data_IF_091263913090
#
_entry.id   IF_091263913090
#
_cell.length_a   1.000
_cell.length_b   1.000
_cell.length_c   1.000
_cell.angle_alpha   90.00
_cell.angle_beta   90.00
_cell.angle_gamma   90.00
#
_symmetry.space_group_name_H-M   'P 1'
#
loop_
_entity.id
_entity.type
_entity.pdbx_description
1 polymer ?
#
# COMPACT_ATOMS: atom_id res chain seq x y z
N UNK A 1 -19.70 -31.36 -7.99
CA UNK A 1 -19.81 -30.33 -7.25
C UNK A 1 -19.68 -31.31 -5.62
N UNK A 2 -19.78 -32.20 -5.18
CA UNK A 2 -19.77 -32.66 -3.94
C UNK A 2 -18.60 -32.89 -3.77
N UNK A 3 -17.77 -33.81 -4.65
CA UNK A 3 -16.35 -34.14 -4.42
C UNK A 3 -14.95 -33.58 -4.60
N UNK A 4 -15.23 -31.88 -5.13
CA UNK A 4 -14.80 -30.63 -4.98
C UNK A 4 -15.12 -29.85 -4.08
N UNK A 5 -16.57 -29.63 -3.16
CA UNK A 5 -16.91 -29.61 -2.06
C UNK A 5 -15.79 -30.20 -0.66
N UNK A 6 -16.12 -31.87 -0.73
CA UNK A 6 -15.38 -32.28 0.21
C UNK A 6 -13.92 -32.26 -0.16
N UNK A 7 -13.36 -31.98 -1.11
CA UNK A 7 -11.67 -31.70 -1.07
C UNK A 7 -11.39 -30.49 -0.40
N UNK A 8 -12.02 -29.92 -0.75
CA UNK A 8 -11.93 -28.47 0.13
C UNK A 8 -12.30 -28.03 1.45
N UNK A 9 -13.37 -28.64 1.47
CA UNK A 9 -13.66 -29.17 3.30
C UNK A 9 -12.48 -30.04 3.74
N UNK A 10 -11.48 -30.93 3.17
CA UNK A 10 -10.56 -31.63 3.35
C UNK A 10 -9.26 -31.03 3.69
N UNK A 11 -9.20 -30.11 2.51
CA UNK A 11 -8.14 -29.32 2.45
C UNK A 11 -7.91 -28.04 3.85
N UNK A 12 -8.79 -27.72 3.88
CA UNK A 12 -8.69 -25.96 4.73
C UNK A 12 -9.16 -26.72 6.45
N UNK A 13 -9.41 -28.01 6.40
CA UNK A 13 -9.76 -28.65 7.97
C UNK A 13 -9.12 -30.10 8.65
N UNK A 14 -7.73 -30.49 7.60
CA UNK A 14 -7.30 -31.41 7.86
C UNK A 14 -6.30 -30.86 8.52
N UNK A 15 -5.85 -31.55 9.41
CA UNK A 15 -5.05 -31.17 10.31
C UNK A 15 -3.99 -32.49 10.87
N UNK A 16 -3.67 -33.73 9.77
CA UNK A 16 -3.20 -34.30 9.90
C UNK A 16 -2.08 -34.51 9.51
N UNK A 17 -1.18 -34.30 9.85
CA UNK A 17 0.31 -34.36 8.92
C UNK A 17 1.48 -33.13 9.19
N UNK A 18 2.71 -33.37 9.15
CA UNK A 18 3.99 -32.17 9.25
C UNK A 18 3.74 -31.60 8.03
N UNK A 19 3.04 -31.45 7.03
CA UNK A 19 3.17 -30.16 6.05
C UNK A 19 2.04 -29.85 6.32
N UNK A 20 1.39 -29.64 7.41
CA UNK A 20 0.26 -28.67 7.47
C UNK A 20 1.09 -27.53 8.33
N UNK A 21 1.89 -27.26 8.25
CA UNK A 21 2.46 -26.28 9.33
C UNK A 21 2.44 -25.03 8.98
N UNK A 22 2.11 -24.75 7.63
CA UNK A 22 1.31 -22.99 7.44
C UNK A 22 0.02 -23.03 7.33
N UNK A 23 -0.58 -24.41 7.03
CA UNK A 23 -2.03 -23.87 7.43
C UNK A 23 -2.51 -23.77 9.14
N UNK A 24 -1.72 -25.00 9.32
CA UNK A 24 -2.19 -24.37 10.72
C UNK A 24 -1.81 -22.85 11.73
N UNK A 25 -0.93 -22.39 11.06
CA UNK A 25 -0.30 -21.24 11.20
C UNK A 25 -1.46 -20.35 10.98
N UNK A 26 -1.73 -20.08 9.82
CA UNK A 26 -2.74 -19.57 9.08
C UNK A 26 -3.92 -19.39 9.88
N UNK A 27 -4.64 -20.78 9.74
CA UNK A 27 -5.51 -21.02 11.15
C UNK A 27 -5.51 -20.62 12.13
N UNK A 28 -4.82 -20.41 13.09
CA UNK A 28 -4.64 -20.01 14.48
C UNK A 28 -4.38 -18.79 14.61
N UNK A 29 -3.63 -17.96 13.20
CA UNK A 29 -3.93 -16.38 13.10
C UNK A 29 -5.35 -16.02 12.68
N UNK A 30 -6.07 -16.22 12.17
CA UNK A 30 -7.70 -15.79 12.17
C UNK A 30 -8.39 -15.98 13.21
N UNK A 31 -8.19 -17.26 13.91
CA UNK A 31 -8.70 -17.46 14.97
C UNK A 31 -8.49 -16.67 15.91
N UNK A 32 -7.07 -15.98 16.09
CA UNK A 32 -6.70 -15.06 17.00
C UNK A 32 -7.00 -13.91 16.41
N UNK A 33 -7.31 -13.77 15.56
CA UNK A 33 -8.04 -12.29 15.03
C UNK A 33 -9.43 -12.13 15.33
N UNK A 34 -10.26 -13.60 15.11
CA UNK A 34 -11.20 -13.69 15.43
C UNK A 34 -12.06 -13.45 17.20
N UNK A 35 -11.03 -14.00 17.71
CA UNK A 35 -11.23 -14.50 19.33
C UNK A 35 -10.49 -12.82 19.65
N UNK A 36 -10.13 -11.99 19.08
CA UNK A 36 -9.37 -10.68 19.71
C UNK A 36 -10.51 -9.86 19.10
N UNK A 37 -11.46 -10.17 18.36
CA UNK A 37 -12.45 -9.37 17.78
C UNK A 37 -13.99 -9.48 18.79
N UNK A 38 -13.92 -10.67 19.06
CA UNK A 38 -15.46 -11.57 20.21
C UNK A 38 -14.66 -10.76 21.35
N UNK A 39 -13.31 -10.75 21.63
CA UNK A 39 -13.23 -9.95 23.06
C UNK A 39 -13.24 -8.54 23.27
N UNK A 40 -13.13 -8.05 22.12
CA UNK A 40 -13.08 -6.30 22.02
C UNK A 40 -14.64 -6.12 22.05
N UNK A 41 -15.76 -7.01 21.40
CA UNK A 41 -16.78 -6.81 20.99
C UNK A 41 -18.06 -7.40 22.41
N UNK A 42 -17.16 -7.66 23.22
CA UNK A 42 -17.92 -8.17 24.80
C UNK A 42 -17.44 -7.33 25.67
N UNK A 43 -16.26 -6.94 25.74
CA UNK A 43 -15.66 -6.26 26.82
C UNK A 43 -16.24 -4.32 26.32
N UNK A 44 -16.61 -3.99 25.29
CA UNK A 44 -16.79 -2.78 25.28
C UNK A 44 -18.22 -2.45 25.74
N UNK A 45 -18.52 -1.44 26.66
CA UNK A 45 -20.17 -1.41 27.22
C UNK A 45 -20.88 -0.44 26.41
N UNK A 46 -20.03 0.83 26.15
CA UNK A 46 -20.34 1.96 25.52
C UNK A 46 -21.57 0.75 24.26
N UNK A 47 -22.46 1.77 23.69
CA UNK A 47 -23.32 1.52 22.95
C UNK A 47 -22.87 1.80 21.19
N UNK A 48 -22.20 2.70 21.33
CA UNK A 48 -21.63 3.95 19.92
C UNK A 48 -20.26 2.79 20.04
N UNK A 49 -19.43 2.41 21.14
CA UNK A 49 -18.08 1.40 20.44
C UNK A 49 -18.80 -0.06 19.79
N UNK A 50 -19.65 -0.55 20.40
CA UNK A 50 -20.84 -1.86 20.26
C UNK A 50 -20.86 -1.58 18.01
N UNK A 51 -21.07 -0.38 18.07
CA UNK A 51 -20.86 -0.55 16.76
C UNK A 51 -20.09 -0.44 15.57
N UNK A 52 -18.90 -0.03 16.05
CA UNK A 52 -17.36 0.01 15.62
C UNK A 52 -16.87 -1.42 15.62
N UNK A 53 -17.06 -2.18 16.95
CA UNK A 53 -16.78 -3.61 17.31
C UNK A 53 -17.62 -4.53 16.05
N UNK A 54 -18.77 -4.08 15.56
CA UNK A 54 -19.31 -5.22 15.07
C UNK A 54 -18.67 -4.86 13.51
N UNK A 55 -18.40 -3.58 13.16
CA UNK A 55 -17.75 -3.66 11.64
C UNK A 55 -16.36 -4.14 12.12
N UNK A 56 -15.32 -3.94 12.70
CA UNK A 56 -14.53 -4.95 13.01
C UNK A 56 -14.47 -6.22 12.68
N UNK A 57 -15.60 -6.93 13.62
CA UNK A 57 -16.14 -8.49 13.22
C UNK A 57 -16.39 -8.77 12.28
N UNK A 58 -17.52 -7.58 11.25
CA UNK A 58 -17.60 -7.98 10.15
C UNK A 58 -16.60 -8.41 8.92
N UNK A 59 -15.88 -7.32 8.92
CA UNK A 59 -14.86 -7.23 8.31
C UNK A 59 -13.66 -8.37 8.36
N UNK A 60 -13.50 -9.30 9.73
CA UNK A 60 -12.97 -9.79 9.56
C UNK A 60 -13.19 -11.16 9.47
N UNK A 61 -14.77 -11.80 9.42
CA UNK A 61 -15.48 -12.18 9.16
C UNK A 61 -15.26 -12.47 7.64
N UNK A 62 -15.62 -11.33 7.01
CA UNK A 62 -15.53 -11.03 5.22
C UNK A 62 -14.18 -11.45 4.82
N UNK A 63 -13.26 -10.61 5.72
CA UNK A 63 -11.90 -11.24 5.04
C UNK A 63 -11.54 -12.58 5.31
N UNK A 64 -12.04 -13.16 6.10
CA UNK A 64 -11.75 -15.05 6.37
C UNK A 64 -12.49 -15.66 4.62
N UNK A 65 -13.80 -14.92 4.81
CA UNK A 65 -14.94 -15.72 3.60
C UNK A 65 -13.81 -15.39 1.90
N UNK A 66 -13.51 -14.04 1.78
CA UNK A 66 -13.04 -14.34 0.59
C UNK A 66 -11.00 -14.59 0.41
N UNK A 67 -10.81 -14.62 1.71
CA UNK A 67 -9.91 -15.86 1.46
C UNK A 67 -10.15 -16.54 1.38
N UNK A 68 -11.08 -17.16 1.92
CA UNK A 68 -11.06 -18.93 1.52
C UNK A 68 -11.28 -19.12 0.08
N UNK A 69 -12.44 -18.08 -0.74
CA UNK A 69 -13.08 -18.20 -2.03
C UNK A 69 -11.58 -17.86 -2.90
N UNK A 70 -10.83 -16.79 -2.44
CA UNK A 70 -9.65 -16.60 -3.16
C UNK A 70 -8.53 -18.04 -2.98
N UNK A 71 -8.12 -18.61 -2.26
CA UNK A 71 -8.17 -19.92 -2.09
C UNK A 71 -8.59 -21.11 -3.12
N UNK A 72 -10.13 -21.17 -3.13
CA UNK A 72 -10.79 -21.83 -3.63
C UNK A 72 -10.61 -21.71 -4.94
N UNK A 73 -10.45 -20.24 -5.71
CA UNK A 73 -10.51 -20.25 -7.10
C UNK A 73 -9.21 -20.06 -7.73
N UNK A 74 -7.57 -19.87 -6.65
CA UNK A 74 -6.41 -20.40 -6.97
C UNK A 74 -6.27 -21.95 -7.40
N UNK A 75 -7.46 -22.63 -6.29
CA UNK A 75 -7.41 -23.81 -6.48
C UNK A 75 -7.86 -24.69 -7.84
N UNK A 76 -8.39 -23.91 -8.21
CA UNK A 76 -9.21 -24.38 -9.63
C UNK A 76 -8.06 -23.96 -10.72
N UNK A 77 -7.99 -26.00 -11.30
CA UNK A 77 -6.31 -25.68 -12.10
C UNK A 77 -5.29 -26.18 -12.08
N UNK A 78 -4.68 -26.30 -10.66
CA UNK A 78 -3.36 -26.43 -10.15
C UNK A 78 -3.41 -27.79 -9.74
N UNK A 79 -2.67 -28.25 -9.92
CA UNK A 79 -2.21 -29.46 -8.84
C UNK A 79 -1.87 -29.45 -7.17
N UNK A 80 -2.05 -30.38 -6.24
CA UNK A 80 -1.93 -30.30 -5.16
C UNK A 80 -1.02 -29.89 -3.86
N UNK A 81 -0.08 -30.39 -4.68
CA UNK A 81 1.65 -30.21 -3.92
C UNK A 81 2.26 -28.73 -4.08
N UNK A 82 1.18 -27.86 -5.45
CA UNK A 82 1.51 -26.17 -5.42
C UNK A 82 1.07 -25.75 -5.23
N UNK A 83 -0.28 -25.72 -4.15
CA UNK A 83 -1.12 -25.11 -3.41
C UNK A 83 -0.81 -24.64 -2.10
N UNK A 84 -0.27 -26.13 -1.01
CA UNK A 84 -0.07 -25.88 0.30
C UNK A 84 0.33 -24.67 0.54
N UNK A 85 1.27 -23.59 0.30
CA UNK A 85 1.05 -22.08 0.55
C UNK A 85 1.03 -20.95 0.28
N UNK A 86 -0.17 -21.02 -1.24
CA UNK A 86 -1.26 -19.83 -1.50
C UNK A 86 -1.88 -19.31 -0.93
N UNK A 87 -2.14 -20.01 0.69
CA UNK A 87 -2.93 -18.98 1.88
C UNK A 87 -2.05 -18.00 2.43
N UNK A 88 -0.74 -18.41 2.61
CA UNK A 88 0.28 -17.88 2.99
C UNK A 88 0.50 -16.46 2.34
N UNK A 89 0.91 -16.71 1.10
CA UNK A 89 0.91 -15.24 -0.24
C UNK A 89 -0.43 -14.33 -0.19
N UNK A 90 -1.15 -14.87 -0.59
CA UNK A 90 -2.87 -14.10 -0.71
C UNK A 90 -3.73 -13.62 0.52
N UNK A 91 -3.50 -14.35 1.31
CA UNK A 91 -4.49 -13.99 2.44
C UNK A 91 -3.94 -12.96 3.64
N UNK A 92 -2.72 -12.95 3.83
CA UNK A 92 -2.36 -11.57 4.14
C UNK A 92 -2.89 -10.45 3.65
N UNK A 93 -2.58 -10.39 2.78
CA UNK A 93 -2.83 -8.70 1.15
C UNK A 93 -4.14 -8.97 1.44
N UNK A 94 -5.04 -9.94 0.90
CA UNK A 94 -6.61 -9.77 1.40
C UNK A 94 -7.12 -9.26 2.65
N UNK A 95 -6.43 -9.57 3.65
CA UNK A 95 -6.83 -9.30 5.41
C UNK A 95 -6.83 -7.77 5.42
N UNK A 96 -5.59 -7.53 4.78
CA UNK A 96 -4.73 -6.03 4.17
C UNK A 96 -5.81 -4.92 3.99
N UNK A 97 -6.37 -5.41 2.95
CA UNK A 97 -7.21 -5.01 1.77
C UNK A 97 -8.70 -4.61 2.41
N UNK A 98 -9.05 -5.50 2.72
CA UNK A 98 -10.39 -6.03 3.77
C UNK A 98 -10.51 -4.89 4.57
N UNK A 99 -9.25 -4.90 6.09
CA UNK A 99 -9.18 -4.01 6.60
C UNK A 99 -9.23 -2.78 6.22
N UNK A 100 -8.35 -2.65 5.07
CA UNK A 100 -8.18 -0.85 4.37
C UNK A 100 -9.97 -0.33 4.73
N UNK A 101 -10.49 -1.00 3.59
CA UNK A 101 -11.77 -0.71 3.12
C UNK A 101 -12.66 -0.56 4.22
N UNK A 102 -12.72 -1.70 5.27
CA UNK A 102 -13.59 -1.72 6.58
C UNK A 102 -13.16 -0.26 7.75
N UNK A 103 -11.86 0.39 7.45
CA UNK A 103 -11.33 1.64 8.02
C UNK A 103 -11.83 2.65 7.54
N UNK A 104 -11.73 2.84 6.07
CA UNK A 104 -12.39 3.60 4.85
C UNK A 104 -14.02 3.84 5.61
N UNK A 105 -15.05 2.69 5.87
CA UNK A 105 -16.04 2.92 6.28
C UNK A 105 -16.35 2.95 7.22
N UNK A 106 -15.07 2.83 8.61
CA UNK A 106 -15.44 3.04 9.89
C UNK A 106 -15.11 4.31 10.10
N UNK A 107 -14.39 5.49 9.41
CA UNK A 107 -13.69 6.55 9.81
C UNK A 107 -15.17 7.55 8.84
N UNK A 108 -15.58 7.41 8.10
CA UNK A 108 -16.47 7.86 6.80
C UNK A 108 -17.79 7.67 7.49
N UNK A 109 -18.25 6.95 8.30
CA UNK A 109 -19.45 6.85 9.31
C UNK A 109 -19.30 7.38 10.57
N UNK A 110 -18.31 7.28 11.33
CA UNK A 110 -17.60 7.64 12.57
C UNK A 110 -16.24 8.29 12.95
N UNK A 111 -15.88 9.71 12.39
CA UNK A 111 -14.35 10.30 12.93
C UNK A 111 -14.12 10.22 13.67
N UNK A 112 -13.41 9.19 14.66
CA UNK A 112 -13.28 9.60 16.32
C UNK A 112 -11.79 9.21 16.48
N UNK A 113 -11.47 10.12 17.31
CA UNK A 113 -10.11 9.71 17.29
C UNK A 113 -9.70 8.09 17.75
N UNK A 114 -10.29 7.41 18.35
CA UNK A 114 -10.29 5.81 18.71
C UNK A 114 -10.26 4.96 17.49
N UNK A 115 -11.18 5.04 16.48
CA UNK A 115 -11.32 4.92 15.26
C UNK A 115 -10.28 4.82 14.44
N UNK A 116 -9.75 5.58 14.47
CA UNK A 116 -8.22 5.87 13.47
C UNK A 116 -7.20 5.42 14.18
N UNK A 117 -7.13 5.33 15.40
CA UNK A 117 -5.96 4.36 16.26
C UNK A 117 -6.11 3.02 16.10
N UNK A 118 -7.56 2.82 16.27
CA UNK A 118 -7.48 1.23 16.64
C UNK A 118 -7.02 0.43 14.89
N UNK A 119 -7.86 1.19 13.35
CA UNK A 119 -7.47 0.98 12.75
C UNK A 119 -6.18 1.18 12.32
N UNK A 120 -5.71 2.28 12.02
CA UNK A 120 -3.97 2.24 12.15
C UNK A 120 -3.35 1.47 12.88
N UNK A 121 -3.44 0.86 13.53
CA UNK A 121 -2.90 -0.52 14.48
C UNK A 121 -2.89 -1.56 13.99
N UNK A 122 -4.16 -1.66 13.50
CA UNK A 122 -4.64 -2.78 12.79
C UNK A 122 -3.98 -3.43 11.51
N UNK A 123 -4.01 -2.00 10.69
CA UNK A 123 -3.70 -1.94 9.49
C UNK A 123 -1.69 -1.92 9.47
N UNK A 124 -1.23 -1.74 10.49
CA UNK A 124 0.34 -1.62 10.59
C UNK A 124 0.65 -3.30 10.86
N UNK A 125 -0.46 -3.67 11.88
CA UNK A 125 0.01 -5.13 12.57
C UNK A 125 -0.48 -6.08 11.03
N UNK A 126 -1.30 -5.70 10.40
CA UNK A 126 -1.64 -6.43 8.78
C UNK A 126 -0.39 -6.70 8.23
N UNK A 127 0.29 -5.37 7.89
CA UNK A 127 1.38 -5.19 7.01
C UNK A 127 2.53 -5.80 7.69
N UNK A 128 2.93 -5.86 8.87
CA UNK A 128 3.69 -6.68 9.22
C UNK A 128 3.55 -8.10 9.09
N UNK A 129 2.23 -8.76 9.43
CA UNK A 129 1.90 -10.18 9.06
C UNK A 129 1.95 -10.44 7.46
N UNK A 130 1.74 -9.74 7.02
CA UNK A 130 1.96 -10.08 5.38
C UNK A 130 4.07 -9.99 5.31
N UNK A 131 4.74 -9.68 5.86
CA UNK A 131 5.99 -9.19 5.67
C UNK A 131 6.70 -10.93 6.07
N UNK A 132 6.05 -11.19 7.56
CA UNK A 132 6.10 -12.46 8.01
C UNK A 132 5.63 -13.61 7.32
N UNK A 133 4.44 -13.81 6.70
CA UNK A 133 4.09 -14.67 5.71
C UNK A 133 4.83 -15.14 4.78
N UNK A 134 5.12 -13.95 3.97
CA UNK A 134 6.14 -14.17 3.12
C UNK A 134 7.49 -14.10 3.03
N UNK A 135 8.28 -13.83 4.28
CA UNK A 135 9.24 -14.88 4.73
C UNK A 135 9.22 -16.36 4.73
N UNK A 136 8.32 -16.80 5.74
CA UNK A 136 7.84 -18.29 5.99
C UNK A 136 7.78 -19.00 4.56
N UNK A 137 6.72 -18.28 3.83
CA UNK A 137 6.59 -18.51 2.24
C UNK A 137 7.67 -18.89 1.48
N UNK A 138 8.60 -17.69 1.62
CA UNK A 138 10.27 -17.98 0.74
C UNK A 138 11.27 -19.22 1.58
N UNK A 139 11.19 -18.98 2.73
CA UNK A 139 12.01 -19.53 3.51
C UNK A 139 11.77 -21.31 3.57
N UNK A 140 10.21 -21.83 2.93
CA UNK A 140 9.80 -22.98 2.64
C UNK A 140 9.97 -23.52 1.35
N UNK A 141 10.97 -22.80 0.60
CA UNK A 141 11.51 -23.61 -0.54
C UNK A 141 10.79 -24.16 -1.62
N UNK A 142 9.38 -23.70 -1.21
CA UNK A 142 8.29 -23.81 -2.23
C UNK A 142 8.30 -22.47 -3.16
N UNK A 143 9.15 -22.22 -4.35
CA UNK A 143 8.51 -21.88 -5.31
C UNK A 143 7.64 -21.99 -6.23
N UNK A 144 6.82 -20.89 -6.00
CA UNK A 144 5.49 -21.21 -6.80
C UNK A 144 5.93 -21.07 -7.87
N UNK A 145 5.55 -22.31 -8.72
CA UNK A 145 6.00 -21.67 -10.55
C UNK A 145 5.02 -21.50 -10.95
N UNK A 146 4.49 -19.88 -10.22
CA UNK A 146 3.86 -19.06 -11.17
C UNK A 146 4.66 -18.08 -12.19
N UNK A 147 5.20 -19.05 -13.11
CA UNK A 147 5.70 -18.39 -13.76
C UNK A 147 7.12 -17.94 -13.14
N UNK A 148 7.74 -18.34 -12.24
CA UNK A 148 8.81 -18.01 -11.33
C UNK A 148 10.26 -18.92 -11.48
N UNK A 149 10.91 -18.37 -11.90
CA UNK A 149 12.34 -18.96 -12.12
C UNK A 149 12.78 -18.54 -11.16
N UNK A 150 13.64 -19.59 -10.96
CA UNK A 150 14.72 -19.95 -9.39
C UNK A 150 15.59 -18.89 -9.48
N UNK A 151 15.86 -17.58 -8.57
CA UNK A 151 16.52 -16.60 -8.70
C UNK A 151 17.79 -17.39 -7.85
N UNK A 152 18.93 -17.31 -8.53
CA UNK A 152 20.08 -18.00 -7.74
C UNK A 152 20.47 -16.56 -7.35
N UNK A 153 21.52 -16.59 -6.01
CA UNK A 153 22.57 -15.42 -6.05
C UNK A 153 21.69 -14.47 -5.65
N UNK A 154 20.71 -14.55 -5.12
CA UNK A 154 19.85 -13.46 -3.77
C UNK A 154 20.63 -12.72 -3.12
N UNK A 155 20.94 -11.23 -2.85
CA UNK A 155 21.98 -10.35 -1.77
C UNK A 155 21.19 -10.21 -0.85
N UNK A 156 20.53 -11.05 -0.06
CA UNK A 156 19.41 -10.82 1.20
C UNK A 156 19.82 -9.66 2.09
N UNK A 157 21.27 -9.09 2.08
CA UNK A 157 22.10 -8.36 3.34
C UNK A 157 21.39 -7.29 2.16
N UNK A 158 22.24 -6.53 1.28
CA UNK A 158 21.72 -5.97 0.09
C UNK A 158 20.40 -5.70 0.04
N UNK A 159 19.23 -6.23 0.15
CA UNK A 159 18.16 -6.03 0.21
C UNK A 159 17.40 -5.26 1.11
N UNK A 160 17.93 -6.16 2.29
CA UNK A 160 17.63 -5.29 3.38
C UNK A 160 17.86 -3.63 4.03
N UNK A 161 19.29 -3.95 3.76
CA UNK A 161 19.80 -2.30 4.13
C UNK A 161 19.26 -1.87 3.26
N UNK A 162 18.88 -2.17 1.47
CA UNK A 162 18.16 -0.83 0.62
C UNK A 162 16.70 -0.29 1.05
N UNK A 163 16.25 -1.41 1.89
CA UNK A 163 14.94 -1.24 2.14
C UNK A 163 14.78 -0.34 3.74
N UNK A 164 15.76 -0.87 4.64
CA UNK A 164 15.76 -0.27 5.72
C UNK A 164 16.23 1.40 5.05
N UNK A 165 17.14 1.87 4.64
CA UNK A 165 17.70 2.59 4.05
C UNK A 165 16.28 4.05 3.39
N UNK A 166 15.80 3.56 2.27
CA UNK A 166 14.72 3.74 2.01
C UNK A 166 13.63 3.89 2.72
N UNK A 167 12.70 2.80 3.38
CA UNK A 167 12.53 3.51 4.73
C UNK A 167 12.64 4.50 5.39
N UNK A 168 13.99 4.84 6.18
CA UNK A 168 14.24 5.51 6.86
C UNK A 168 14.14 6.90 5.98
N UNK A 169 14.80 7.13 4.28
CA UNK A 169 14.87 8.58 3.54
C UNK A 169 13.42 9.17 3.19
N UNK A 170 11.96 8.28 3.19
CA UNK A 170 10.78 8.34 2.93
C UNK A 170 10.32 9.22 4.62
N UNK A 171 10.71 8.54 5.11
CA UNK A 171 10.20 9.11 6.43
C UNK A 171 10.82 9.98 6.83
N UNK A 172 12.12 10.21 6.52
CA UNK A 172 12.47 11.81 7.34
C UNK A 172 11.81 13.02 5.94
N UNK A 173 12.36 12.42 4.83
CA UNK A 173 11.80 13.87 3.75
C UNK A 173 9.84 14.04 3.97
N UNK A 174 9.28 13.05 4.31
CA UNK A 174 8.10 13.30 5.03
C UNK A 174 7.84 13.94 6.32
N UNK A 175 8.62 13.70 7.52
CA UNK A 175 8.81 14.71 8.89
C UNK A 175 9.16 15.63 8.47
N UNK A 176 10.38 16.35 7.54
CA UNK A 176 10.98 17.44 7.19
C UNK A 176 9.53 18.22 6.50
N UNK A 177 9.30 17.87 5.55
CA UNK A 177 8.74 18.75 4.19
C UNK A 177 6.77 18.84 5.05
N UNK A 178 6.58 17.68 5.48
CA UNK A 178 5.02 18.36 6.17
C UNK A 178 5.27 18.36 7.61
N UNK A 179 4.95 19.75 8.24
CA UNK A 179 5.20 19.81 9.35
C UNK A 179 3.90 19.48 10.31
N UNK A 180 2.97 19.19 9.35
CA UNK A 180 1.67 18.78 9.87
C UNK A 180 1.78 18.20 11.09
N UNK A 181 0.95 18.31 12.60
CA UNK A 181 1.05 17.65 13.31
C UNK A 181 -0.12 16.13 13.35
N UNK A 182 0.47 14.96 13.32
CA UNK A 182 -0.07 13.92 13.18
C UNK A 182 -1.09 13.64 11.80
N UNK A 183 -1.36 12.48 11.83
CA UNK A 183 -1.99 12.13 10.85
C UNK A 183 -3.52 12.02 10.36
N UNK A 184 -3.54 13.55 10.02
CA UNK A 184 -4.99 13.74 10.38
C UNK A 184 -6.00 13.57 9.18
N UNK A 185 -6.74 12.16 9.02
CA UNK A 185 -7.25 11.84 8.25
C UNK A 185 -8.78 11.86 8.40
N UNK A 186 -8.92 13.17 8.06
CA UNK A 186 -10.53 13.67 7.73
C UNK A 186 -11.01 13.02 6.94
N UNK A 187 -12.86 13.04 6.94
CA UNK A 187 -13.57 12.49 5.60
C UNK A 187 -13.53 13.27 4.05
N UNK A 188 -12.69 14.15 4.15
CA UNK A 188 -12.49 14.53 2.64
C UNK A 188 -11.01 14.26 2.34
N UNK A 189 -9.75 14.28 3.13
CA UNK A 189 -9.06 13.24 2.03
C UNK A 189 -9.03 12.10 2.09
N UNK A 190 -9.42 11.32 2.76
CA UNK A 190 -10.09 10.37 2.72
C UNK A 190 -10.86 9.57 1.74
N UNK A 191 -11.96 10.23 1.39
CA UNK A 191 -12.91 10.18 0.02
C UNK A 191 -11.81 10.81 -1.33
N UNK A 192 -10.73 11.72 -1.18
CA UNK A 192 -10.16 11.92 -2.13
C UNK A 192 -8.92 10.77 -2.53
N UNK A 193 -8.53 10.10 -1.28
CA UNK A 193 -7.38 8.92 -1.32
C UNK A 193 -8.56 7.58 -1.95
N UNK A 194 -9.67 7.34 -1.39
CA UNK A 194 -10.47 6.30 -2.34
C UNK A 194 -10.60 6.49 -3.89
N UNK A 195 -10.75 7.49 -4.06
CA UNK A 195 -11.57 8.01 -5.93
C UNK A 195 -10.18 8.18 -6.45
N UNK A 196 -8.97 8.79 -6.03
CA UNK A 196 -7.99 8.92 -6.46
C UNK A 196 -6.75 7.68 -6.54
N UNK A 197 -6.75 7.10 -5.27
CA UNK A 197 -6.34 5.46 -5.24
C UNK A 197 -7.06 4.73 -6.31
N UNK A 198 -8.48 4.63 -6.33
CA UNK A 198 -8.91 3.65 -7.23
C UNK A 198 -8.44 3.86 -9.18
N UNK A 199 -8.46 5.33 -9.15
CA UNK A 199 -8.15 5.94 -10.80
C UNK A 199 -6.52 5.45 -10.58
N UNK A 200 -5.94 5.43 -9.94
CA UNK A 200 -4.87 4.73 -9.71
C UNK A 200 -4.52 3.60 -10.63
N UNK A 201 -5.35 2.82 -9.70
CA UNK A 201 -5.36 1.16 -9.96
C UNK A 201 -5.92 1.14 -11.35
N UNK A 202 -7.12 1.40 -11.74
CA UNK A 202 -7.96 1.42 -12.88
C UNK A 202 -6.95 1.81 -14.22
N UNK A 203 -6.04 2.84 -13.90
CA UNK A 203 -5.47 3.55 -14.96
C UNK A 203 -3.89 2.24 -15.02
N UNK A 204 -3.61 1.70 -14.12
CA UNK A 204 -2.24 0.36 -13.68
C UNK A 204 -2.67 -0.65 -14.75
N UNK A 205 -3.81 -0.84 -15.01
CA UNK A 205 -4.42 -1.82 -15.87
C UNK A 205 -4.14 -1.80 -17.46
N UNK A 206 -4.00 -0.27 -17.76
CA UNK A 206 -3.59 0.70 -19.12
C UNK A 206 -2.60 0.36 -19.23
N UNK A 207 -1.73 -0.37 -19.88
CA UNK A 207 -0.52 -0.70 -19.98
C UNK A 207 0.36 -0.89 -21.59
N UNK A 208 1.24 0.45 -21.79
CA UNK A 208 1.60 0.76 -22.97
C UNK A 208 2.58 -0.29 -23.27
N UNK A 209 3.51 -0.21 -22.43
CA UNK A 209 4.64 -1.40 -22.51
C UNK A 209 4.08 -2.38 -21.06
N UNK A 210 4.40 -3.41 -21.41
CA UNK A 210 5.00 -4.54 -20.67
C UNK A 210 6.28 -5.64 -20.02
N UNK A 211 7.23 -4.83 -19.39
CA UNK A 211 8.23 -5.55 -19.29
C UNK A 211 8.43 -7.04 -18.84
N UNK A 212 9.25 -7.73 -19.32
CA UNK A 212 9.41 -9.21 -19.15
C UNK A 212 9.23 -9.63 -17.73
N UNK A 213 9.98 -9.16 -16.74
CA UNK A 213 10.23 -9.43 -15.43
C UNK A 213 9.25 -8.40 -14.62
N UNK A 214 7.97 -8.11 -14.58
CA UNK A 214 7.21 -7.20 -13.81
C UNK A 214 7.32 -5.70 -15.07
N UNK A 215 7.36 -4.83 -14.39
CA UNK A 215 7.67 -3.51 -14.52
C UNK A 215 6.31 -3.03 -15.75
N UNK A 216 6.24 -2.16 -15.90
CA UNK A 216 5.35 -1.67 -16.82
C UNK A 216 5.47 -0.02 -17.32
N UNK A 217 5.07 0.75 -18.33
CA UNK A 217 5.00 1.99 -18.37
C UNK A 217 3.83 2.04 -18.89
N UNK A 218 2.64 2.89 -17.98
CA UNK A 218 1.02 2.62 -18.36
C UNK A 218 0.85 4.00 -18.36
N UNK A 219 -0.59 4.31 -18.77
CA UNK A 219 -0.63 6.05 -19.01
C UNK A 219 -1.19 6.82 -17.92
N UNK A 220 -0.11 7.52 -17.57
CA UNK A 220 -0.18 7.93 -16.55
C UNK A 220 -0.52 7.52 -14.84
N UNK A 221 -0.57 6.02 -14.49
CA UNK A 221 -1.22 5.44 -13.76
C UNK A 221 -1.03 6.10 -12.46
N UNK A 222 0.29 6.21 -12.56
CA UNK A 222 0.84 7.05 -10.92
C UNK A 222 0.50 8.66 -10.28
N UNK A 223 -0.04 9.46 -11.46
CA UNK A 223 -0.26 10.45 -11.72
C UNK A 223 -1.36 11.21 -10.71
N UNK A 224 -2.73 10.16 -10.14
CA UNK A 224 -3.92 10.21 -9.08
C UNK A 224 -3.11 10.38 -7.69
N UNK A 225 -1.74 9.56 -7.59
CA UNK A 225 -1.04 9.53 -6.38
C UNK A 225 -0.42 10.58 -5.94
N UNK A 226 0.42 11.17 -7.20
CA UNK A 226 1.35 11.84 -7.10
C UNK A 226 0.58 13.60 -6.78
N UNK A 227 -0.76 13.79 -7.17
CA UNK A 227 -1.84 15.02 -6.90
C UNK A 227 -2.75 14.81 -5.43
N UNK A 228 -2.70 13.58 -5.30
CA UNK A 228 -3.38 13.12 -3.83
C UNK A 228 -2.61 13.92 -2.90
N UNK A 229 -0.72 13.46 -3.15
CA UNK A 229 0.28 14.07 -2.02
C UNK A 229 0.44 15.53 -2.06
N UNK A 230 0.56 15.98 -3.90
CA UNK A 230 0.62 17.63 -3.73
C UNK A 230 -0.35 17.92 -2.93
N UNK A 231 -1.73 17.60 -3.12
CA UNK A 231 -2.67 18.65 -2.46
C UNK A 231 -3.22 18.29 -1.15
N UNK A 232 -2.38 17.13 -0.22
CA UNK A 232 -3.12 16.57 1.14
C UNK A 232 -1.83 16.57 1.66
N UNK A 233 -0.06 17.08 1.54
CA UNK A 233 1.32 16.55 1.81
C UNK A 233 1.61 15.26 1.73
N UNK A 234 3.13 15.35 2.41
CA UNK A 234 4.04 14.50 1.45
C UNK A 234 3.04 13.33 2.44
N UNK A 235 2.90 13.26 3.97
CA UNK A 235 2.78 12.35 4.50
C UNK A 235 1.46 10.90 4.16
N UNK A 236 0.06 11.70 3.86
CA UNK A 236 -0.78 11.74 3.26
C UNK A 236 -0.53 10.56 1.37
N UNK A 237 0.48 11.26 1.42
CA UNK A 237 0.78 10.84 -0.03
C UNK A 237 1.57 9.58 -0.02
N UNK A 238 2.42 9.69 0.91
CA UNK A 238 3.03 8.37 1.06
C UNK A 238 2.13 6.98 1.72
N UNK A 239 1.80 7.18 2.63
CA UNK A 239 0.22 6.37 2.85
C UNK A 239 -0.74 5.85 2.04
N UNK A 240 -1.14 6.66 1.14
CA UNK A 240 -1.61 6.43 -0.38
C UNK A 240 -0.80 5.63 -1.14
N UNK A 241 0.80 5.89 -1.54
CA UNK A 241 1.15 5.15 -1.86
C UNK A 241 1.52 3.75 -1.36
N UNK A 242 1.88 3.59 -0.26
CA UNK A 242 2.07 2.47 0.92
C UNK A 242 0.54 0.97 -0.13
N UNK A 243 -0.52 1.83 0.71
CA UNK A 243 -1.48 0.76 0.01
C UNK A 243 -1.67 0.34 -1.59
N UNK A 244 -1.29 1.57 -2.00
CA UNK A 244 -1.00 1.10 -3.79
C UNK A 244 -0.12 0.17 -4.23
N UNK A 245 1.02 0.53 -3.53
CA UNK A 245 1.50 -1.19 -3.96
C UNK A 245 1.34 -1.95 -3.06
N UNK A 246 0.61 -2.41 -2.12
CA UNK A 246 0.16 -3.48 -1.80
C UNK A 246 -1.08 -4.08 -2.80
N UNK A 247 -1.71 -2.86 -3.29
CA UNK A 247 -2.75 -3.13 -4.76
C UNK A 247 -1.88 -3.66 -6.04
N UNK A 248 -0.60 -3.18 -6.27
CA UNK A 248 -0.55 -3.38 -7.30
C UNK A 248 0.62 -5.40 -7.25
N UNK A 249 1.12 -5.28 -5.71
CA UNK A 249 1.56 -6.10 -5.81
C UNK A 249 0.34 -7.62 -5.79
N UNK A 250 -0.72 -7.35 -5.56
CA UNK A 250 -1.87 -8.24 -5.67
C UNK A 250 -2.19 -8.58 -7.34
N UNK A 251 -2.10 -7.46 -7.92
CA UNK A 251 -2.61 -7.24 -9.45
C UNK A 251 -1.75 -8.24 -10.33
N UNK A 252 -0.26 -7.71 -9.95
CA UNK A 252 0.60 -8.42 -10.98
C UNK A 252 2.26 -8.94 -10.22
N UNK A 253 2.00 -9.93 -9.09
CA UNK A 253 2.97 -10.68 -8.19
C UNK A 253 4.19 -11.06 -9.01
N UNK A 254 5.40 -10.14 -8.49
CA UNK A 254 6.67 -10.65 -8.68
C UNK A 254 7.48 -10.80 -7.54
N UNK A 255 7.14 -11.14 -6.70
CA UNK A 255 8.02 -11.60 -5.64
C UNK A 255 8.59 -12.78 -5.18
N UNK A 256 10.35 -12.64 -5.15
CA UNK A 256 11.36 -13.35 -5.02
C UNK A 256 11.56 -13.46 -3.18
N UNK A 257 11.36 -12.40 -2.83
CA UNK A 257 11.42 -12.38 -1.12
C UNK A 257 11.18 -10.98 -0.76
N UNK A 258 10.87 -11.06 0.78
CA UNK A 258 10.11 -10.38 1.43
C UNK A 258 10.81 -9.13 0.88
N UNK A 259 11.99 -8.63 1.64
CA UNK A 259 12.97 -7.24 1.47
C UNK A 259 12.79 -6.79 -0.16
N UNK A 260 12.68 -7.63 -1.47
CA UNK A 260 12.31 -7.10 -2.87
C UNK A 260 11.08 -6.54 -2.61
N UNK A 261 9.75 -7.45 -2.25
CA UNK A 261 8.54 -6.95 -2.27
C UNK A 261 8.14 -5.52 -1.65
N UNK A 262 8.62 -5.52 -0.35
CA UNK A 262 9.42 -4.29 0.49
C UNK A 262 10.06 -2.88 -0.68
N UNK A 263 10.60 -3.51 -1.53
CA UNK A 263 11.65 -2.32 -2.30
C UNK A 263 10.62 -2.43 -3.75
N UNK A 264 10.09 -3.18 -4.58
CA UNK A 264 9.64 -3.12 -5.67
C UNK A 264 8.11 -2.39 -5.76
N UNK A 265 7.30 -2.96 -4.50
CA UNK A 265 5.32 -2.67 -4.31
C UNK A 265 5.54 -1.31 -3.05
N UNK A 266 5.30 -1.80 -1.54
CA UNK A 266 5.01 -0.67 -0.95
C UNK A 266 6.19 1.00 -0.88
N UNK A 267 7.50 0.43 -0.86
CA UNK A 267 8.47 2.30 -0.51
C UNK A 267 8.37 2.26 -2.16
N UNK A 268 8.67 1.46 -3.09
CA UNK A 268 8.17 2.05 -4.70
C UNK A 268 7.40 2.70 -4.92
N UNK A 269 6.02 2.83 -4.38
CA UNK A 269 4.92 3.89 -4.89
C UNK A 269 4.51 4.56 -3.54
N UNK A 270 5.08 4.45 -2.28
CA UNK A 270 5.39 5.49 -1.49
C UNK A 270 6.42 6.86 -1.94
N UNK A 271 6.87 6.24 -2.74
CA UNK A 271 8.14 7.86 -2.85
C UNK A 271 6.88 8.56 -3.70
N UNK A 272 5.83 8.18 -4.51
CA UNK A 272 5.14 9.11 -5.02
C UNK A 272 4.40 10.34 -4.13
N UNK A 273 4.37 9.87 -3.08
CA UNK A 273 4.41 10.89 -1.63
C UNK A 273 5.15 12.02 -1.63
N UNK A 274 6.42 11.51 -2.05
CA UNK A 274 7.33 12.88 -2.12
C UNK A 274 6.98 14.23 -2.79
N UNK A 275 6.13 13.86 -3.76
CA UNK A 275 5.30 14.92 -5.00
C UNK A 275 5.18 16.11 -3.77
N UNK A 276 4.47 15.94 -3.03
CA UNK A 276 4.20 16.82 -1.84
C UNK A 276 5.65 17.92 -1.27
N UNK A 277 6.23 17.25 -1.53
CA UNK A 277 7.86 17.66 -0.49
C UNK A 277 7.95 19.33 -0.83
N UNK A 278 7.51 19.80 -1.84
CA UNK A 278 7.76 21.28 -2.42
C UNK A 278 6.37 21.98 -2.47
N UNK A 279 6.13 21.62 -2.14
CA UNK A 279 4.06 22.24 -1.73
C UNK A 279 4.81 23.72 -1.24
N UNK A 280 5.23 23.01 0.01
CA UNK A 280 5.71 24.94 0.90
C UNK A 280 6.70 25.57 1.05
N UNK A 281 7.61 25.21 -0.47
CA UNK A 281 8.20 25.73 -0.26
C UNK A 281 8.47 27.45 -1.29
N UNK A 282 8.98 28.19 -1.30
CA UNK A 282 9.10 29.70 -1.87
C UNK A 282 8.11 29.99 -3.50
N UNK A 283 8.67 28.93 -4.13
CA UNK A 283 8.40 28.30 -5.53
C UNK A 283 6.85 29.16 -5.49
N UNK A 284 6.97 30.11 -6.99
CA UNK A 284 5.71 30.96 -6.98
C UNK A 284 4.97 29.59 -8.22
N UNK A 285 5.18 29.17 -8.69
CA UNK A 285 4.98 28.60 -9.91
C UNK A 285 4.60 26.99 -9.71
N UNK A 286 3.24 26.31 -9.25
CA UNK A 286 2.49 25.45 -9.27
C UNK A 286 3.10 23.96 -10.00
N UNK A 287 3.49 24.14 -11.30
CA UNK A 287 3.44 23.32 -12.33
C UNK A 287 5.44 22.43 -12.03
N UNK A 288 5.84 23.61 -11.55
CA UNK A 288 7.37 23.74 -11.13
C UNK A 288 7.42 22.98 -10.25
N UNK A 289 6.61 23.15 -9.01
CA UNK A 289 6.91 22.92 -7.67
C UNK A 289 6.25 21.05 -7.71
N UNK A 290 5.16 20.76 -8.64
CA UNK A 290 4.94 19.55 -9.11
C UNK A 290 6.00 18.75 -9.78
N UNK A 291 6.62 19.29 -10.71
CA UNK A 291 7.23 18.78 -11.86
C UNK A 291 8.72 18.47 -11.09
N UNK A 292 9.33 19.20 -9.86
CA UNK A 292 10.27 18.93 -8.87
C UNK A 292 10.13 17.78 -7.92
N UNK A 293 8.85 18.31 -7.58
CA UNK A 293 8.37 16.71 -6.78
C UNK A 293 8.61 15.35 -7.23
N UNK A 294 7.65 15.55 -8.39
CA UNK A 294 7.82 14.46 -9.39
C UNK A 294 8.72 13.37 -9.80
N UNK A 295 9.78 14.73 -10.50
CA UNK A 295 11.23 14.15 -10.27
C UNK A 295 11.73 13.31 -9.26
N UNK A 296 11.68 14.00 -7.72
CA UNK A 296 12.04 13.41 -6.62
C UNK A 296 11.70 11.83 -6.54
N UNK A 297 10.16 12.10 -6.55
CA UNK A 297 9.84 10.85 -6.75
C UNK A 297 9.80 9.64 -7.16
N UNK A 298 10.39 9.75 -8.39
CA UNK A 298 10.88 9.12 -9.64
C UNK A 298 12.12 8.73 -9.14
N UNK A 299 12.93 9.67 -9.02
CA UNK A 299 14.22 8.67 -8.28
C UNK A 299 14.33 8.33 -7.49
N UNK A 300 13.64 8.20 -6.64
CA UNK A 300 13.27 7.69 -5.05
C UNK A 300 12.42 6.15 -5.63
N UNK A 301 11.69 6.42 -6.33
CA UNK A 301 11.25 5.30 -6.98
C UNK A 301 12.12 4.12 -7.75
N UNK A 302 12.89 4.74 -8.52
CA UNK A 302 14.19 4.05 -9.27
C UNK A 302 15.37 3.59 -8.44
N UNK A 303 15.59 4.22 -7.32
CA UNK A 303 16.55 3.76 -6.73
C UNK A 303 15.76 2.49 -5.87
N UNK A 304 14.53 2.09 -5.28
CA UNK A 304 13.71 1.46 -4.96
C UNK A 304 13.89 0.08 -5.91
N UNK A 305 13.57 0.26 -6.67
CA UNK A 305 13.59 -0.68 -7.97
C UNK A 305 15.13 -1.16 -8.21
N UNK A 306 16.17 -0.06 -8.16
CA UNK A 306 16.88 -0.55 -8.55
C UNK A 306 18.04 -1.56 -7.27
N UNK A 307 17.77 -1.22 -6.79
CA UNK A 307 18.01 -2.39 -5.44
C UNK A 307 17.37 -3.62 -5.26
N UNK A 308 15.96 -3.63 -5.71
CA UNK A 308 15.40 -4.91 -6.03
C UNK A 308 16.27 -5.22 -7.16
N UNK A 309 16.12 -5.12 -8.37
CA UNK A 309 16.72 -5.48 -9.45
C UNK A 309 18.56 -6.06 -8.89
N UNK A 310 19.04 -5.34 -8.85
CA UNK A 310 20.98 -5.55 -8.23
C UNK A 310 20.65 -7.14 -7.52
N UNK A 311 20.02 -6.78 -6.26
CA UNK A 311 20.07 -7.98 -5.07
C UNK A 311 18.96 -8.72 -5.30
N UNK A 312 17.80 -9.08 -6.06
CA UNK A 312 17.12 -10.04 -6.40
C UNK A 312 17.14 -10.53 -7.83
N UNK A 313 17.09 -10.10 -8.95
CA UNK A 313 17.18 -10.36 -9.76
C UNK A 313 18.41 -10.12 -10.84
N UNK A 314 19.63 -10.74 -9.89
CA UNK A 314 20.60 -10.39 -10.78
C UNK A 314 21.09 -11.16 -11.53
N UNK A 315 20.52 -12.73 -11.25
CA UNK A 315 20.28 -13.96 -12.05
C UNK A 315 19.67 -14.14 -13.07
N UNK A 316 18.91 -13.08 -13.58
CA UNK A 316 18.61 -12.79 -14.84
C UNK A 316 19.00 -11.41 -15.49
N UNK A 317 19.87 -11.35 -15.81
CA UNK A 317 20.75 -10.48 -16.69
C UNK A 317 21.34 -11.23 -17.72
N UNK A 318 20.66 -11.15 -18.65
CA UNK A 318 20.90 -11.44 -20.18
C UNK A 318 22.44 -11.44 -20.30
N UNK A 319 23.12 -12.73 -21.20
CA UNK A 319 24.86 -12.96 -21.54
C UNK A 319 24.63 -11.29 -22.38
N UNK A 320 26.47 -10.89 -21.89
CA UNK A 320 26.73 -9.53 -22.41
C UNK A 320 26.78 -8.59 -21.63
N UNK A 321 26.01 -8.62 -20.17
CA UNK A 321 26.04 -7.73 -19.17
C UNK A 321 27.30 -8.23 -18.57
N UNK A 322 28.14 -6.86 -18.38
CA UNK A 322 29.44 -7.38 -17.04
C UNK A 322 28.85 -7.19 -16.05
N UNK A 323 27.99 -6.96 -15.58
CA UNK A 323 27.64 -6.53 -14.13
C UNK A 323 26.10 -6.48 -13.48
N UNK A 324 25.58 -6.82 -12.64
CA UNK A 324 24.02 -7.12 -12.45
C UNK A 324 23.34 -5.64 -11.90
N UNK A 325 24.64 -4.66 -11.50
CA UNK A 325 23.97 -3.57 -11.23
C UNK A 325 23.91 -2.70 -12.39
N UNK A 326 24.73 -2.75 -13.52
CA UNK A 326 24.75 -2.15 -14.66
C UNK A 326 23.37 -2.93 -15.06
N UNK A 327 23.03 -4.29 -15.14
CA UNK A 327 21.90 -4.69 -15.90
C UNK A 327 21.03 -3.87 -15.44
N UNK A 328 20.29 -3.63 -14.11
CA UNK A 328 19.75 -3.70 -13.10
C UNK A 328 19.36 -2.07 -13.36
N UNK A 329 20.43 -1.50 -12.88
CA UNK A 329 20.20 -0.10 -14.14
C UNK A 329 19.67 0.26 -15.15
N UNK A 330 19.92 -0.60 -16.51
CA UNK A 330 19.21 -0.24 -17.70
C UNK A 330 18.23 -0.88 -17.54
N UNK A 331 17.51 -2.19 -17.21
CA UNK A 331 16.43 -2.55 -16.87
C UNK A 331 15.38 -1.33 -16.52
N UNK A 332 15.83 -1.13 -15.11
CA UNK A 332 14.74 -0.48 -14.36
C UNK A 332 14.52 1.06 -15.21
N UNK A 333 15.35 1.69 -15.58
CA UNK A 333 15.88 3.19 -16.21
C UNK A 333 14.44 2.94 -17.23
N UNK A 334 14.66 1.72 -18.39
CA UNK A 334 13.75 2.11 -19.22
C UNK A 334 12.62 1.49 -19.16
N UNK A 335 11.91 1.62 -18.09
CA UNK A 335 10.26 1.81 -17.57
C UNK A 335 10.10 2.95 -16.56
N UNK A 336 11.20 3.15 -15.44
CA UNK A 336 10.71 3.75 -14.31
C UNK A 336 10.78 5.33 -15.01
N UNK A 337 11.87 6.02 -15.82
CA UNK A 337 11.54 7.00 -15.84
C UNK A 337 10.25 7.47 -16.83
N UNK A 338 10.04 7.22 -17.96
CA UNK A 338 9.11 6.81 -19.12
C UNK A 338 7.76 6.68 -18.10
N UNK A 339 7.73 6.16 -17.42
CA UNK A 339 5.98 6.09 -16.63
C UNK A 339 5.96 7.19 -15.76
N UNK A 340 7.10 7.71 -14.96
CA UNK A 340 7.17 8.64 -14.42
C UNK A 340 6.77 9.98 -14.92
N UNK A 341 7.51 9.75 -15.85
CA UNK A 341 8.00 11.28 -16.77
C UNK A 341 6.38 11.25 -17.76
N UNK A 342 5.91 10.36 -18.17
CA UNK A 342 4.62 10.49 -18.45
C UNK A 342 3.22 11.16 -17.82
N UNK A 343 3.08 10.72 -16.08
CA UNK A 343 2.84 10.91 -14.92
C UNK A 343 2.84 12.43 -14.58
N UNK A 344 3.91 13.01 -14.68
CA UNK A 344 5.10 14.33 -14.56
C UNK A 344 4.39 15.36 -14.96
N UNK A 345 4.76 15.01 -16.19
CA UNK A 345 4.53 16.10 -17.39
C UNK A 345 2.63 16.29 -17.81
N UNK A 346 2.01 15.49 -17.18
CA UNK A 346 0.35 15.46 -17.37
C UNK A 346 0.53 16.59 -16.21
N UNK A 347 1.05 15.65 -14.91
CA UNK A 347 0.30 16.89 -13.53
C UNK A 347 0.65 18.16 -13.56
N UNK A 348 2.32 18.27 -14.40
CA UNK A 348 2.57 19.63 -14.53
C UNK A 348 1.81 20.31 -15.37
N UNK A 349 1.03 20.06 -16.46
CA UNK A 349 0.28 20.95 -17.39
C UNK A 349 -1.14 21.07 -16.86
N UNK A 350 -1.38 19.96 -15.96
CA UNK A 350 -2.59 20.11 -15.21
C UNK A 350 -2.42 21.66 -14.54
N UNK A 351 -1.85 21.25 -13.77
CA UNK A 351 -1.30 22.87 -12.90
C UNK A 351 -0.66 24.32 -13.82
N UNK A 352 -1.02 24.05 -14.79
CA UNK A 352 -0.56 25.43 -15.84
C UNK A 352 -2.32 25.76 -15.69
N UNK A 353 -3.12 25.48 -15.93
CA UNK A 353 -4.31 25.76 -15.70
C UNK A 353 -4.62 26.77 -14.36
N UNK A 354 -5.10 27.79 -14.26
CA UNK A 354 -5.34 28.53 -13.08
C UNK A 354 -7.02 28.02 -12.55
N UNK A 355 -7.72 27.60 -13.35
CA UNK A 355 -8.63 27.11 -12.46
C UNK A 355 -9.01 25.62 -11.86
N UNK A 356 -7.62 24.84 -12.56
CA UNK A 356 -7.46 23.44 -11.69
C UNK A 356 -6.60 23.88 -10.36
N UNK A 357 -5.55 24.73 -10.71
CA UNK A 357 -4.91 25.35 -9.60
C UNK A 357 -5.86 25.75 -8.83
N UNK A 358 -7.01 26.46 -8.62
CA UNK A 358 -7.75 27.16 -8.07
C UNK A 358 -8.65 26.04 -6.66
N UNK A 359 -8.94 25.09 -7.93
CA UNK A 359 -10.07 23.94 -7.18
C UNK A 359 -8.96 23.03 -6.50
N UNK A 360 -8.30 22.47 -6.62
CA UNK A 360 -6.84 22.23 -6.45
C UNK A 360 -6.47 22.26 -4.78
N UNK A 361 -6.14 23.60 -4.75
CA UNK A 361 -5.76 24.24 -3.73
C UNK A 361 -6.88 24.71 -2.49
N UNK A 362 -8.04 25.09 -3.26
CA UNK A 362 -9.34 25.59 -2.42
C UNK A 362 -9.70 24.50 -1.84
N UNK A 363 -9.61 23.00 -2.39
CA UNK A 363 -10.11 21.55 -1.19
C UNK A 363 -9.30 21.67 -0.01
N UNK A 364 -7.86 22.43 0.04
CA UNK A 364 -7.21 22.20 1.71
C UNK A 364 -7.51 23.54 2.57
N UNK A 365 -7.85 24.88 1.86
CA UNK A 365 -8.22 25.99 2.33
C UNK A 365 -9.15 26.21 3.15
N UNK A 366 -10.70 25.54 3.00
CA UNK A 366 -12.14 25.79 3.48
C UNK A 366 -11.52 25.95 5.07
N UNK A 367 -10.80 24.72 5.32
CA UNK A 367 -11.09 24.30 6.73
C UNK A 367 -9.80 25.06 7.70
N UNK A 368 -8.69 26.22 7.15
CA UNK A 368 -7.87 26.76 7.63
C UNK A 368 -8.95 28.59 8.44
N UNK A 369 -10.64 28.50 7.39
CA UNK A 369 -10.70 29.85 7.85
C UNK A 369 -11.90 29.11 8.85
N UNK A 370 -12.85 27.82 8.62
CA UNK A 370 -13.30 28.04 9.42
C UNK A 370 -12.91 27.41 11.13
N UNK A 371 -11.84 26.74 11.05
CA UNK A 371 -11.11 26.64 12.41
C UNK A 371 -11.01 28.13 13.16
N UNK A 372 -10.12 28.77 12.44
CA UNK A 372 -9.93 30.10 13.19
C UNK A 372 -11.26 31.20 13.45
N UNK A 373 -12.22 31.13 12.41
CA UNK A 373 -13.37 31.43 12.34
C UNK A 373 -14.10 30.78 14.16
N UNK A 374 -14.21 29.33 13.91
CA UNK A 374 -14.27 28.99 15.49
C UNK A 374 -13.88 29.25 16.41
N UNK A 375 -12.72 29.11 16.56
CA UNK A 375 -11.74 29.71 17.72
C UNK A 375 -11.78 31.22 18.25
N UNK A 376 -12.23 32.13 17.05
CA UNK A 376 -12.36 33.38 17.16
C UNK A 376 -13.70 33.15 17.95
N UNK A 377 -15.22 32.96 17.68
CA UNK A 377 -15.86 32.95 17.94
C UNK A 377 -15.97 31.73 19.29
N UNK A 378 -15.07 31.06 20.31
CA UNK A 378 -14.94 30.67 21.23
C UNK A 378 -14.39 31.55 22.23
N UNK A 379 -13.50 32.42 21.50
CA UNK A 379 -12.97 33.27 22.32
C UNK A 379 -13.33 34.37 23.20
N UNK A 380 -14.58 34.89 22.17
CA UNK A 380 -15.58 36.40 21.82
C UNK A 380 -16.57 35.74 22.88
N UNK A 381 -16.98 34.32 23.15
CA UNK A 381 -18.29 34.09 23.93
C UNK A 381 -17.54 33.97 25.38
N UNK A 382 -16.28 33.32 25.82
CA UNK A 382 -15.61 33.17 26.75
C UNK A 382 -15.02 34.73 27.45
N UNK A 383 -15.08 36.00 26.54
CA UNK A 383 -15.04 36.90 27.45
C UNK A 383 -16.18 37.63 27.52
N UNK A 384 -17.69 37.55 27.15
CA UNK A 384 -19.03 38.14 27.41
C UNK A 384 -19.27 37.30 28.61
N UNK A 385 -18.75 36.09 29.38
CA UNK A 385 -19.20 35.50 30.34
C UNK A 385 -18.57 35.93 31.35
N UNK A 386 -17.56 36.91 31.65
CA UNK A 386 -16.71 37.39 32.86
C UNK A 386 -17.35 38.78 33.15
N UNK A 387 -18.16 39.02 32.68
CA UNK A 387 -19.06 40.53 32.86
C UNK A 387 -20.30 39.85 33.50
#
# INVERSE_FOLDING_TARGET
MSLLASKATQYVFNFDGADNTARSIFFWIVVAFIVAAAICAFVIKDEKQKKIAKIILFSLATSVCISIIATFLAFYGKEAKELDLLPLLYTPLIVFCVLLVSAVIAILVRPSKTVKIVFGVLLAASLIAVVICLSIYYESGTSLKLNWIEAENVDVVGLWIGAALLTAGIILASIFTDKTKGLDFDVKPLTYAGVLGGLSLALSYVRIVKMPMGGSITLASVLPIMLYAYIFGTKKGVILGVIMGILQAIQDPWILHPAQFLLDYPLAFASFGLTGCFTKTKIKNHSVKFLLGGILAGVVRFVSHFFAGAFAFGSFAPEGFDSIYVYSLAYNSAYVFPDTAISVAVGAVLFLSKSFTKVALTTHSKKKTEEEKANTESVSDGENAVE
#
